data_IF_571707031492
#
_entry.id   IF_571707031492
#
_cell.length_a   1.000
_cell.length_b   1.000
_cell.length_c   1.000
_cell.angle_alpha   90.00
_cell.angle_beta   90.00
_cell.angle_gamma   90.00
#
_symmetry.space_group_name_H-M   'P 1'
#
loop_
_entity.id
_entity.type
_entity.pdbx_description
1 polymer ?
#
# COMPACT_ATOMS: atom_id res chain seq x y z
N UNK A 1 -22.52 -72.68 5.04
CA UNK A 1 -24.37 -73.98 4.78
C UNK A 1 -24.89 -73.45 6.53
N UNK A 2 -25.92 -72.70 6.92
CA UNK A 2 -27.03 -73.16 7.31
C UNK A 2 -26.97 -73.70 8.45
N UNK A 3 -27.75 -72.85 9.28
CA UNK A 3 -28.55 -73.11 10.61
C UNK A 3 -29.03 -74.30 11.00
N UNK A 4 -29.50 -74.80 12.47
CA UNK A 4 -30.40 -74.81 13.03
C UNK A 4 -30.54 -75.57 14.31
N UNK A 5 -31.24 -74.80 15.57
CA UNK A 5 -31.76 -75.91 16.59
C UNK A 5 -31.52 -76.70 17.41
N UNK A 6 -31.38 -76.59 18.87
CA UNK A 6 -32.23 -76.66 19.86
C UNK A 6 -32.33 -77.75 20.20
N UNK A 7 -32.46 -78.16 21.65
CA UNK A 7 -33.50 -78.25 22.69
C UNK A 7 -32.78 -78.92 23.98
N UNK A 8 -33.61 -78.55 25.53
CA UNK A 8 -33.95 -78.77 26.19
C UNK A 8 -33.52 -79.16 27.76
N UNK A 9 -33.46 -79.21 28.62
CA UNK A 9 -33.19 -79.54 29.74
C UNK A 9 -34.56 -80.27 30.53
N UNK A 10 -34.20 -81.93 30.48
CA UNK A 10 -35.36 -82.80 31.78
C UNK A 10 -34.39 -83.67 31.78
N UNK A 11 -34.78 -84.13 33.02
CA UNK A 11 -35.03 -85.34 33.74
C UNK A 11 -33.71 -86.26 33.93
N UNK A 12 -33.88 -86.04 35.42
CA UNK A 12 -33.37 -87.39 36.20
C UNK A 12 -33.34 -87.10 37.64
N UNK A 13 -33.87 -87.47 39.07
CA UNK A 13 -34.32 -87.84 39.81
C UNK A 13 -33.05 -88.04 40.35
N UNK A 14 -33.36 -87.70 41.55
CA UNK A 14 -32.66 -87.67 43.37
C UNK A 14 -32.49 -89.70 43.46
N UNK A 15 -31.62 -89.63 44.33
CA UNK A 15 -31.54 -90.39 45.11
C UNK A 15 -31.28 -90.05 46.68
N UNK A 16 -32.24 -89.87 47.43
CA UNK A 16 -32.56 -89.25 48.87
C UNK A 16 -31.25 -90.32 49.97
N UNK A 17 -30.16 -89.79 50.47
CA UNK A 17 -29.25 -90.39 51.78
C UNK A 17 -30.03 -90.15 52.97
N UNK A 18 -29.61 -91.14 53.70
CA UNK A 18 -30.46 -91.54 55.42
C UNK A 18 -30.10 -89.96 56.46
N UNK A 19 -31.80 -90.20 57.23
CA UNK A 19 -31.83 -89.00 58.04
C UNK A 19 -30.96 -88.33 59.10
N UNK A 20 -29.87 -89.40 59.17
CA UNK A 20 -29.17 -88.63 60.29
C UNK A 20 -27.76 -87.54 60.17
N UNK A 21 -28.07 -87.48 58.68
CA UNK A 21 -26.78 -86.68 58.00
C UNK A 21 -27.61 -84.72 58.36
N UNK A 22 -28.72 -85.33 58.35
CA UNK A 22 -29.57 -83.92 57.99
C UNK A 22 -29.69 -83.37 59.19
N UNK A 23 -29.83 -84.21 60.82
CA UNK A 23 -29.62 -83.46 62.15
C UNK A 23 -28.38 -82.89 62.39
N UNK A 24 -26.97 -83.44 61.77
CA UNK A 24 -25.53 -82.90 61.70
C UNK A 24 -26.01 -81.87 61.01
N UNK A 25 -26.35 -81.13 59.95
CA UNK A 25 -26.58 -80.36 58.61
C UNK A 25 -27.19 -79.31 59.69
N UNK A 26 -28.58 -79.74 60.23
CA UNK A 26 -29.08 -77.99 61.06
C UNK A 26 -28.14 -78.01 62.45
N UNK A 27 -27.85 -78.44 63.09
CA UNK A 27 -27.06 -77.53 64.23
C UNK A 27 -25.60 -76.63 63.87
N UNK A 28 -24.69 -77.23 62.61
CA UNK A 28 -24.08 -76.45 61.99
C UNK A 28 -24.65 -75.35 60.97
N UNK A 29 -26.03 -75.34 60.82
CA UNK A 29 -26.69 -73.79 60.48
C UNK A 29 -27.16 -73.14 61.43
N UNK A 30 -27.45 -73.43 63.11
CA UNK A 30 -27.87 -72.46 63.96
C UNK A 30 -26.60 -71.61 64.69
N UNK A 31 -25.78 -72.39 64.23
CA UNK A 31 -23.83 -71.63 64.87
C UNK A 31 -23.50 -70.28 64.21
N UNK A 32 -23.84 -70.03 63.10
CA UNK A 32 -24.00 -68.36 62.17
C UNK A 32 -24.76 -67.73 62.33
N UNK A 33 -25.92 -68.36 63.08
CA UNK A 33 -27.02 -67.26 62.93
C UNK A 33 -26.85 -66.21 64.72
N UNK A 34 -26.18 -67.04 65.63
CA UNK A 34 -25.90 -66.57 66.80
C UNK A 34 -25.04 -65.71 66.89
N UNK A 35 -24.02 -65.83 66.15
CA UNK A 35 -22.72 -64.93 65.50
C UNK A 35 -23.05 -63.81 64.85
N UNK A 36 -24.13 -63.39 64.21
CA UNK A 36 -24.48 -61.90 63.51
C UNK A 36 -25.49 -61.63 64.25
N UNK A 37 -26.02 -61.92 65.55
CA UNK A 37 -26.94 -61.13 65.91
C UNK A 37 -26.23 -60.34 67.45
N UNK A 38 -24.82 -60.66 67.75
CA UNK A 38 -23.96 -59.74 68.42
C UNK A 38 -23.13 -59.43 68.24
N UNK A 39 -23.03 -58.47 66.53
CA UNK A 39 -22.25 -57.67 65.67
C UNK A 39 -23.13 -55.85 65.57
N UNK A 40 -24.17 -56.17 65.91
CA UNK A 40 -25.38 -54.90 66.20
C UNK A 40 -24.93 -54.27 67.65
N UNK A 41 -24.10 -53.90 67.91
CA UNK A 41 -24.30 -53.22 69.10
C UNK A 41 -22.68 -52.54 69.92
N UNK A 42 -21.99 -51.78 69.28
CA UNK A 42 -21.39 -50.48 70.07
C UNK A 42 -20.85 -49.92 68.35
N UNK A 43 -21.60 -49.32 67.65
CA UNK A 43 -20.86 -48.15 66.85
C UNK A 43 -20.34 -47.22 68.13
N UNK A 44 -19.55 -46.39 68.63
CA UNK A 44 -19.73 -45.60 69.49
C UNK A 44 -20.31 -44.12 68.67
N UNK A 45 -21.46 -43.70 69.54
CA UNK A 45 -21.79 -42.56 69.06
C UNK A 45 -20.80 -41.55 68.53
N UNK A 46 -20.54 -41.59 67.16
CA UNK A 46 -20.12 -40.52 66.21
C UNK A 46 -20.64 -39.28 66.53
N UNK A 47 -19.53 -38.19 67.31
CA UNK A 47 -19.48 -37.37 67.69
C UNK A 47 -19.56 -36.42 66.51
N UNK A 48 -20.48 -36.44 66.09
CA UNK A 48 -21.08 -35.27 65.02
C UNK A 48 -20.60 -34.25 65.58
N UNK A 49 -19.49 -33.50 65.78
CA UNK A 49 -19.32 -32.05 65.54
C UNK A 49 -20.15 -31.57 64.24
N UNK A 50 -21.06 -31.00 64.75
CA UNK A 50 -21.59 -30.21 63.76
C UNK A 50 -21.15 -28.86 64.02
N UNK A 51 -20.35 -28.53 63.03
CA UNK A 51 -19.72 -27.39 62.52
C UNK A 51 -21.18 -26.65 62.45
N UNK A 52 -20.95 -25.53 63.44
CA UNK A 52 -22.01 -24.48 62.96
C UNK A 52 -21.19 -23.80 61.24
N UNK A 53 -21.51 -24.33 60.73
CA UNK A 53 -21.36 -23.79 59.04
C UNK A 53 -21.97 -22.31 59.42
N UNK A 54 -21.28 -21.64 59.98
CA UNK A 54 -21.31 -20.04 59.33
C UNK A 54 -21.47 -19.94 57.89
N UNK A 55 -22.35 -19.45 57.00
CA UNK A 55 -22.72 -18.98 55.89
C UNK A 55 -21.77 -17.46 55.98
N UNK A 56 -20.55 -17.55 55.52
CA UNK A 56 -20.18 -16.36 55.28
C UNK A 56 -20.37 -15.79 54.13
N UNK A 57 -21.27 -15.73 53.78
CA UNK A 57 -21.51 -14.30 52.70
C UNK A 57 -20.55 -12.96 52.96
N UNK A 58 -19.26 -13.30 52.02
CA UNK A 58 -18.49 -12.62 51.49
C UNK A 58 -18.93 -11.75 50.31
N UNK A 59 -19.23 -10.83 50.33
CA UNK A 59 -19.36 -10.26 49.02
C UNK A 59 -18.17 -9.90 48.47
N UNK A 60 -17.85 -11.04 47.30
CA UNK A 60 -16.65 -10.44 46.51
C UNK A 60 -17.25 -9.30 45.52
N UNK A 61 -17.04 -8.52 46.12
CA UNK A 61 -16.98 -6.96 45.14
C UNK A 61 -16.16 -7.37 43.85
N UNK A 62 -16.78 -7.76 42.74
CA UNK A 62 -16.36 -8.52 41.53
C UNK A 62 -15.59 -6.59 41.63
N UNK A 63 -14.66 -6.54 41.50
CA UNK A 63 -14.04 -5.08 40.55
C UNK A 63 -15.18 -4.66 39.23
N UNK A 64 -16.10 -3.61 39.72
CA UNK A 64 -16.55 -2.91 39.42
C UNK A 64 -15.59 -2.53 37.55
N UNK A 65 -15.39 -3.02 36.68
CA UNK A 65 -14.56 -2.35 35.85
C UNK A 65 -14.39 -1.28 36.14
N UNK A 66 -13.33 -0.73 36.36
CA UNK A 66 -13.04 0.91 36.46
C UNK A 66 -14.00 1.60 35.94
N UNK A 67 -14.86 2.61 35.93
CA UNK A 67 -15.68 3.01 35.20
C UNK A 67 -14.47 3.94 34.03
N UNK A 68 -14.06 3.17 33.09
CA UNK A 68 -12.43 3.36 32.12
C UNK A 68 -13.32 5.02 31.78
N UNK A 69 -12.96 5.80 32.56
CA UNK A 69 -13.54 7.47 32.34
C UNK A 69 -13.22 7.54 30.82
N UNK A 70 -14.30 7.77 30.14
CA UNK A 70 -14.80 7.24 28.71
C UNK A 70 -13.58 8.09 27.97
N UNK A 71 -12.60 7.15 27.67
CA UNK A 71 -11.39 8.12 26.93
C UNK A 71 -12.25 8.71 25.82
N UNK A 72 -12.14 10.18 25.97
CA UNK A 72 -12.95 10.88 25.35
C UNK A 72 -12.97 10.61 24.09
N UNK A 73 -13.98 10.18 23.83
CA UNK A 73 -14.40 9.38 21.81
C UNK A 73 -13.79 9.89 21.28
N UNK A 74 -12.43 9.62 20.47
CA UNK A 74 -11.52 9.92 19.49
C UNK A 74 -12.18 9.27 18.19
N UNK A 75 -12.56 9.55 17.43
CA UNK A 75 -12.58 9.24 15.94
C UNK A 75 -11.78 9.62 15.08
N UNK A 76 -11.19 8.63 14.61
CA UNK A 76 -9.98 8.81 13.14
C UNK A 76 -10.86 8.27 11.88
N UNK A 77 -10.66 9.84 10.86
CA UNK A 77 -11.16 9.52 9.74
C UNK A 77 -10.33 9.86 8.62
N UNK A 78 -10.59 9.04 8.04
CA UNK A 78 -9.39 9.55 6.58
C UNK A 78 -9.97 9.31 5.18
N UNK A 79 -9.30 10.03 4.27
CA UNK A 79 -10.45 10.52 2.94
C UNK A 79 -9.18 10.78 1.94
N UNK A 80 -9.36 10.63 0.78
CA UNK A 80 -8.92 10.96 0.00
C UNK A 80 -9.25 12.26 -0.68
N UNK A 81 -8.64 13.18 -1.12
CA UNK A 81 -9.11 14.57 -2.29
C UNK A 81 -9.09 14.36 -3.29
N UNK A 82 -10.81 14.17 -3.72
CA UNK A 82 -11.38 14.33 -4.85
C UNK A 82 -10.72 15.35 -5.81
N UNK A 83 -11.01 15.28 -6.96
CA UNK A 83 -11.00 16.51 -8.40
C UNK A 83 -12.29 17.01 -7.71
N UNK A 84 -12.26 18.56 -7.49
CA UNK A 84 -13.02 19.79 -7.28
C UNK A 84 -13.36 20.11 -5.95
N UNK A 85 -12.52 18.92 -4.83
CA UNK A 85 -12.70 19.09 -3.55
C UNK A 85 -12.05 20.28 -2.77
N UNK A 86 -13.61 20.89 -2.16
CA UNK A 86 -13.05 21.96 -1.03
C UNK A 86 -12.66 21.29 0.09
N UNK A 87 -11.68 22.44 0.60
CA UNK A 87 -11.49 22.14 2.17
C UNK A 87 -12.76 21.40 3.32
N UNK A 88 -13.69 22.95 2.82
CA UNK A 88 -14.84 22.29 3.96
C UNK A 88 -15.57 20.65 3.42
N UNK A 89 -15.87 20.46 1.66
CA UNK A 89 -16.40 19.25 1.68
C UNK A 89 -15.86 18.34 2.34
N UNK A 90 -14.39 18.38 2.23
CA UNK A 90 -13.50 17.37 3.23
C UNK A 90 -13.45 17.25 4.51
N UNK A 91 -13.92 18.43 4.98
CA UNK A 91 -14.02 18.63 6.48
C UNK A 91 -15.34 17.80 6.85
N UNK A 92 -16.19 18.26 5.89
CA UNK A 92 -17.84 17.44 5.75
C UNK A 92 -17.78 15.87 5.94
N UNK A 93 -16.93 15.51 4.91
CA UNK A 93 -16.67 13.48 4.57
C UNK A 93 -16.01 13.22 5.90
N UNK A 94 -15.05 14.05 6.34
CA UNK A 94 -14.01 13.31 7.47
C UNK A 94 -14.74 13.98 8.84
N UNK A 95 -16.34 14.08 8.94
CA UNK A 95 -16.86 14.02 10.16
C UNK A 95 -16.91 15.60 10.88
N UNK A 96 -15.80 16.42 10.64
CA UNK A 96 -15.36 17.44 11.41
C UNK A 96 -16.78 18.40 10.89
N UNK A 97 -16.81 19.24 12.40
CA UNK A 97 -17.85 20.13 12.27
C UNK A 97 -17.18 21.37 13.59
N UNK A 98 -15.89 21.53 13.30
CA UNK A 98 -15.31 22.93 14.25
C UNK A 98 -14.94 24.05 12.91
N UNK A 99 -16.19 25.21 12.99
CA UNK A 99 -15.52 26.44 12.10
C UNK A 99 -14.39 27.09 12.86
N UNK A 100 -14.20 26.86 13.88
CA UNK A 100 -13.01 27.34 14.39
C UNK A 100 -11.70 26.70 13.64
N UNK A 101 -11.58 25.71 13.60
CA UNK A 101 -10.47 25.07 12.56
C UNK A 101 -10.23 25.56 11.00
N UNK A 102 -11.74 25.81 10.80
CA UNK A 102 -11.48 26.36 9.15
C UNK A 102 -11.11 27.58 9.25
N UNK A 103 -11.23 28.61 9.83
CA UNK A 103 -11.38 30.25 10.33
C UNK A 103 -10.04 30.04 10.67
N UNK A 104 -9.10 29.75 11.34
CA UNK A 104 -7.33 29.19 11.85
C UNK A 104 -6.95 28.56 10.60
N UNK A 105 -7.42 27.69 9.53
CA UNK A 105 -6.48 27.28 8.41
C UNK A 105 -6.53 28.59 7.89
N UNK A 106 -7.39 29.13 7.46
CA UNK A 106 -7.54 30.39 6.35
C UNK A 106 -6.68 31.61 7.12
N UNK A 107 -6.33 31.55 8.47
CA UNK A 107 -5.74 32.92 9.12
C UNK A 107 -4.12 32.34 9.05
N UNK A 108 -3.97 31.22 9.28
CA UNK A 108 -2.61 30.50 9.65
C UNK A 108 -1.64 30.60 8.58
N UNK A 109 -0.77 30.61 8.58
CA UNK A 109 0.88 31.05 7.41
C UNK A 109 0.49 29.06 6.83
N UNK A 110 1.28 28.32 7.54
CA UNK A 110 1.17 27.11 7.28
C UNK A 110 -0.25 26.25 7.07
N UNK A 111 -1.49 26.67 7.57
CA UNK A 111 -2.59 26.20 7.56
C UNK A 111 -3.33 26.74 6.52
N UNK A 112 -2.55 28.01 5.90
CA UNK A 112 -2.82 27.90 4.28
C UNK A 112 -2.53 27.22 3.27
N UNK A 113 -1.68 26.57 3.70
CA UNK A 113 -0.72 25.23 2.58
C UNK A 113 -1.84 24.10 2.28
N UNK A 114 -3.06 24.12 3.00
CA UNK A 114 -3.76 23.14 2.73
C UNK A 114 -4.30 23.74 1.46
N UNK A 115 -5.16 24.65 1.19
CA UNK A 115 -5.33 25.30 0.68
C UNK A 115 -4.96 25.72 -0.41
N UNK A 116 -3.86 25.96 -0.92
CA UNK A 116 -3.18 25.94 -2.01
C UNK A 116 -2.58 24.19 -2.68
N UNK A 117 -2.35 23.68 -1.73
CA UNK A 117 -1.58 21.99 -1.64
C UNK A 117 -3.20 21.27 -1.65
N UNK A 118 -3.94 21.18 -1.68
CA UNK A 118 -4.89 20.23 -1.84
C UNK A 118 -5.52 19.47 -3.52
N UNK A 119 -3.97 18.30 -3.37
CA UNK A 119 -4.00 17.84 -4.38
C UNK A 119 -4.87 16.26 -5.03
N UNK A 120 -5.93 16.39 -5.47
CA UNK A 120 -6.78 14.84 -5.99
C UNK A 120 -5.26 13.84 -5.65
N UNK A 121 -6.14 12.73 -4.69
CA UNK A 121 -5.30 11.49 -4.37
C UNK A 121 -4.66 11.15 -3.02
N UNK A 122 -3.54 12.98 -3.06
CA UNK A 122 -3.63 12.99 -1.68
C UNK A 122 -4.42 12.37 -0.22
N UNK A 123 -4.23 11.69 0.83
CA UNK A 123 -4.90 11.48 2.08
C UNK A 123 -4.98 12.77 2.96
N UNK A 124 -5.95 12.59 3.86
CA UNK A 124 -6.55 14.03 4.96
C UNK A 124 -6.68 12.89 5.68
N UNK A 125 -6.66 13.23 7.00
CA UNK A 125 -6.76 12.44 8.37
C UNK A 125 -7.36 13.40 9.30
N UNK A 126 -8.49 12.73 9.80
CA UNK A 126 -8.72 14.05 10.62
C UNK A 126 -9.09 13.07 12.29
N UNK A 127 -8.68 13.32 13.34
CA UNK A 127 -9.28 13.05 14.60
C UNK A 127 -10.12 14.20 15.26
N UNK A 128 -11.24 13.49 15.73
CA UNK A 128 -12.45 14.35 16.08
C UNK A 128 -12.76 13.91 17.53
N UNK A 129 -13.03 15.17 18.31
CA UNK A 129 -14.10 14.01 19.37
C UNK A 129 -15.53 13.73 18.94
N UNK A 130 -16.24 13.44 20.10
CA UNK A 130 -17.93 12.83 20.30
C UNK A 130 -18.49 13.85 19.33
N UNK A 131 -18.92 15.18 19.02
CA UNK A 131 -19.48 15.89 18.82
C UNK A 131 -19.05 16.64 17.64
N UNK A 132 -17.37 16.31 16.35
CA UNK A 132 -17.09 16.18 15.33
C UNK A 132 -16.08 17.42 15.79
N UNK A 133 -15.60 17.94 16.60
CA UNK A 133 -14.88 19.25 17.10
C UNK A 133 -13.20 18.50 16.63
N UNK A 134 -13.06 19.57 16.15
CA UNK A 134 -11.33 18.83 15.50
C UNK A 134 -10.22 18.10 16.87
N UNK A 135 -9.78 17.62 16.85
CA UNK A 135 -8.86 17.62 17.58
C UNK A 135 -7.18 17.63 17.09
N UNK A 136 -7.48 16.78 15.60
CA UNK A 136 -5.93 17.09 14.72
C UNK A 136 -6.29 17.28 13.62
N UNK A 137 -5.81 17.49 12.54
CA UNK A 137 -6.00 16.96 11.11
C UNK A 137 -4.84 17.07 10.52
N UNK A 138 -4.44 15.95 9.96
CA UNK A 138 -2.84 15.66 9.44
C UNK A 138 -3.07 15.34 7.79
N UNK A 139 -2.46 16.00 6.84
CA UNK A 139 -2.34 16.39 5.39
C UNK A 139 -0.72 15.83 5.52
N UNK A 140 -1.07 14.99 4.58
CA UNK A 140 0.35 14.02 4.11
C UNK A 140 0.71 15.15 2.82
N UNK A 141 1.97 15.79 3.04
CA UNK A 141 2.97 16.13 1.46
C UNK A 141 3.55 15.45 0.99
N UNK A 142 3.82 14.45 1.58
CA UNK A 142 4.78 12.89 1.01
C UNK A 142 5.37 12.20 1.61
N UNK A 143 6.37 11.58 1.00
CA UNK A 143 7.70 10.86 1.91
C UNK A 143 8.34 11.91 2.74
N UNK A 144 8.46 13.07 2.25
CA UNK A 144 9.14 14.44 3.53
C UNK A 144 8.75 14.63 4.85
N UNK A 145 7.25 14.33 5.06
CA UNK A 145 6.49 14.60 5.82
C UNK A 145 5.32 15.06 5.83
N UNK A 146 4.40 15.93 7.03
CA UNK A 146 3.13 15.60 7.12
C UNK A 146 3.08 17.14 7.80
N UNK A 147 2.06 18.01 7.06
CA UNK A 147 1.35 18.81 7.88
C UNK A 147 0.27 18.71 9.08
N UNK A 148 0.39 18.45 10.18
CA UNK A 148 -0.23 18.30 11.69
C UNK A 148 -0.83 19.85 11.85
N UNK A 149 -2.51 20.03 12.00
CA UNK A 149 -3.00 21.04 12.90
C UNK A 149 -3.36 20.16 13.88
N UNK A 150 -3.06 20.46 15.53
CA UNK A 150 -3.28 20.27 16.59
C UNK A 150 -4.33 21.25 17.65
N UNK A 151 -5.32 20.59 17.89
CA UNK A 151 -5.92 21.92 19.06
C UNK A 151 -5.64 22.02 20.27
N UNK A 152 -4.81 23.17 20.72
CA UNK A 152 -4.34 23.53 21.88
C UNK A 152 -5.69 23.87 22.60
N UNK A 153 -5.39 24.38 23.98
CA UNK A 153 -6.31 25.28 24.90
C UNK A 153 -6.63 26.86 24.07
N UNK A 154 -5.78 27.23 23.76
CA UNK A 154 -5.51 28.53 23.48
C UNK A 154 -6.30 28.49 21.64
N UNK A 155 -6.40 27.55 21.11
CA UNK A 155 -7.26 26.97 19.52
C UNK A 155 -6.03 26.11 18.72
N UNK A 156 -5.61 26.80 17.68
CA UNK A 156 -5.32 25.83 16.77
C UNK A 156 -3.44 25.90 16.74
N UNK A 157 -2.76 25.00 16.84
CA UNK A 157 -1.58 25.23 16.29
C UNK A 157 -0.60 24.46 14.85
N UNK A 158 -0.01 24.73 14.06
CA UNK A 158 0.09 24.06 12.59
C UNK A 158 1.49 23.89 12.73
N UNK A 159 1.89 22.80 12.71
CA UNK A 159 3.16 22.09 12.29
C UNK A 159 3.83 21.52 10.96
N UNK A 160 4.92 21.48 11.05
CA UNK A 160 5.26 20.44 9.44
C UNK A 160 5.76 19.40 10.79
N UNK A 161 5.47 18.49 10.05
CA UNK A 161 6.64 17.26 10.70
C UNK A 161 7.22 15.97 10.04
N UNK A 162 8.11 15.17 10.13
CA UNK A 162 8.49 13.52 9.76
C UNK A 162 7.51 13.05 10.21
N UNK A 163 7.02 11.93 8.99
CA UNK A 163 6.38 10.49 9.00
C UNK A 163 7.42 10.25 10.16
N UNK A 164 6.99 9.39 11.49
CA UNK A 164 7.79 9.45 12.71
C UNK A 164 8.04 8.08 12.73
N UNK A 165 7.02 6.91 12.07
CA UNK A 165 7.29 5.49 12.10
C UNK A 165 8.05 5.07 10.79
N UNK A 166 9.19 4.12 10.98
CA UNK A 166 9.91 3.71 10.42
C UNK A 166 9.24 3.02 9.07
N UNK A 167 9.52 3.53 7.62
CA UNK A 167 8.74 2.81 6.72
C UNK A 167 8.49 0.94 6.73
N UNK A 168 7.47 0.14 6.34
CA UNK A 168 7.35 -1.51 6.21
C UNK A 168 7.90 -1.73 4.93
N UNK A 169 8.83 -2.63 4.86
CA UNK A 169 9.26 -3.22 3.75
C UNK A 169 8.09 -4.04 3.00
N UNK A 170 7.73 -4.41 1.96
CA UNK A 170 6.42 -5.48 1.65
C UNK A 170 7.09 -5.63 0.38
N UNK A 171 6.64 -6.78 0.09
CA UNK A 171 7.20 -7.27 -1.54
C UNK A 171 6.18 -8.42 -2.25
N UNK A 172 5.90 -8.25 -3.34
CA UNK A 172 5.20 -8.64 -4.17
C UNK A 172 5.50 -9.41 -5.42
N UNK A 173 4.91 -10.41 -5.87
CA UNK A 173 5.71 -10.99 -7.53
C UNK A 173 3.79 -10.84 -8.19
N UNK A 174 3.87 -10.85 -9.70
CA UNK A 174 2.59 -10.97 -9.98
C UNK A 174 3.28 -11.46 -11.54
N UNK A 175 2.02 -12.14 -12.70
CA UNK A 175 2.10 -12.07 -14.00
C UNK A 175 1.70 -11.28 -14.89
N UNK A 176 1.73 -10.92 -16.12
CA UNK A 176 0.84 -9.95 -16.83
C UNK A 176 0.20 -10.92 -17.43
N UNK A 177 -1.15 -10.73 -17.24
CA UNK A 177 -2.24 -11.36 -18.16
C UNK A 177 -2.47 -10.66 -19.81
N UNK A 178 -2.66 -9.01 -18.90
CA UNK A 178 -3.43 -8.49 -20.02
C UNK A 178 -2.36 -6.89 -19.97
N UNK A 179 -2.19 -6.20 -18.44
CA UNK A 179 -1.58 -5.01 -18.66
C UNK A 179 -0.54 -5.05 -17.02
N UNK A 180 0.65 -4.05 -16.97
CA UNK A 180 1.08 -4.00 -15.89
C UNK A 180 -0.23 -3.34 -14.72
N UNK A 181 -1.17 -2.75 -14.75
CA UNK A 181 -1.60 -2.01 -13.83
C UNK A 181 -2.67 -3.19 -13.56
N UNK A 182 -3.63 -4.16 -14.34
CA UNK A 182 -4.24 -5.11 -14.09
C UNK A 182 -3.72 -6.12 -13.09
N UNK A 183 -1.98 -6.77 -13.42
CA UNK A 183 -1.03 -7.57 -12.57
C UNK A 183 -1.06 -6.61 -11.21
N UNK A 184 -0.35 -6.03 -11.27
CA UNK A 184 -0.06 -4.82 -9.88
C UNK A 184 -1.56 -4.61 -8.71
N UNK A 185 -3.03 -4.47 -9.54
CA UNK A 185 -4.06 -4.44 -9.31
C UNK A 185 -4.64 -5.77 -8.63
N UNK A 186 -4.20 -7.10 -9.07
CA UNK A 186 -4.45 -8.15 -8.97
C UNK A 186 -3.97 -8.69 -7.83
N UNK A 187 -2.61 -8.03 -7.09
CA UNK A 187 -2.00 -8.45 -6.27
C UNK A 187 -1.55 -6.97 -4.76
N UNK A 188 -2.59 -6.07 -5.15
CA UNK A 188 -2.94 -5.18 -3.96
C UNK A 188 -1.22 -4.24 -3.85
N UNK A 189 -0.77 -3.84 -5.23
CA UNK A 189 0.07 -2.83 -5.32
C UNK A 189 -0.31 -1.66 -5.79
N UNK A 190 0.25 -0.77 -4.68
CA UNK A 190 -0.46 0.59 -5.26
C UNK A 190 -0.19 1.10 -5.86
N UNK A 191 -0.53 2.06 -7.20
CA UNK A 191 -0.69 2.77 -8.52
C UNK A 191 0.49 3.34 -8.47
N UNK A 192 1.02 3.87 -7.51
CA UNK A 192 2.72 4.87 -7.15
C UNK A 192 3.08 4.07 -7.64
N UNK A 193 3.46 2.76 -7.20
CA UNK A 193 4.72 1.93 -7.45
C UNK A 193 4.75 0.87 -8.67
N UNK A 194 3.39 1.08 -8.91
CA UNK A 194 3.15 0.01 -10.38
C UNK A 194 3.54 1.57 -11.37
N UNK A 195 3.53 2.84 -10.96
CA UNK A 195 4.35 3.86 -11.69
C UNK A 195 5.79 4.32 -11.58
N UNK A 196 6.54 3.67 -10.45
CA UNK A 196 7.54 3.85 -10.33
C UNK A 196 8.29 2.35 -10.76
N UNK A 197 7.33 1.29 -11.33
CA UNK A 197 7.84 -0.17 -12.13
C UNK A 197 8.30 0.52 -13.12
N UNK A 198 7.13 1.36 -14.16
CA UNK A 198 6.79 1.89 -15.25
C UNK A 198 8.46 2.42 -15.60
N UNK A 199 8.83 3.60 -14.73
CA UNK A 199 9.67 4.56 -14.48
C UNK A 199 11.27 3.66 -14.85
N UNK A 200 10.95 2.79 -13.52
CA UNK A 200 12.34 2.01 -13.29
C UNK A 200 13.45 1.09 -14.47
N UNK A 201 12.13 0.89 -15.19
CA UNK A 201 12.31 -0.13 -16.67
C UNK A 201 12.49 0.32 -17.77
N UNK A 202 11.64 1.92 -17.58
CA UNK A 202 11.83 2.54 -19.18
C UNK A 202 12.82 2.54 -19.82
N UNK A 203 14.09 2.11 -19.64
CA UNK A 203 15.22 2.04 -19.74
C UNK A 203 15.04 0.85 -21.16
N UNK A 204 14.74 -0.09 -20.84
CA UNK A 204 14.85 -1.43 -21.54
C UNK A 204 13.51 -2.10 -21.89
N UNK A 205 12.34 -1.66 -21.06
CA UNK A 205 11.05 -1.65 -21.53
C UNK A 205 9.53 -0.39 -22.28
N UNK A 206 9.30 -1.20 -23.35
CA UNK A 206 8.48 -0.29 -23.56
C UNK A 206 7.18 -0.72 -23.08
N UNK A 207 6.83 -0.28 -21.95
CA UNK A 207 5.16 -0.89 -21.62
C UNK A 207 4.36 -0.99 -22.12
N UNK A 208 4.23 -0.22 -23.53
CA UNK A 208 3.02 0.06 -24.24
C UNK A 208 3.24 -0.79 -25.46
N UNK A 209 4.38 -1.19 -25.80
CA UNK A 209 4.18 -2.19 -26.98
C UNK A 209 4.94 -3.89 -26.70
N UNK A 210 5.83 -3.84 -25.59
CA UNK A 210 6.62 -4.74 -25.31
C UNK A 210 6.19 -5.81 -24.50
N UNK A 211 4.93 -5.27 -23.41
CA UNK A 211 4.53 -5.76 -22.55
C UNK A 211 3.59 -7.70 -23.46
N UNK A 212 4.29 -8.57 -22.62
CA UNK A 212 3.41 -9.97 -23.51
C UNK A 212 2.74 -10.71 -22.14
N UNK A 213 1.38 -11.34 -22.41
CA UNK A 213 1.14 -11.95 -21.50
C UNK A 213 2.15 -13.31 -21.26
N UNK A 214 1.76 -13.35 -19.83
CA UNK A 214 3.31 -14.47 -19.11
C UNK A 214 4.45 -13.53 -18.82
N UNK A 215 4.83 -12.43 -19.30
CA UNK A 215 5.94 -11.66 -18.69
C UNK A 215 5.33 -12.12 -17.01
N UNK A 216 6.72 -11.11 -15.94
CA UNK A 216 6.61 -11.42 -14.51
C UNK A 216 7.71 -10.34 -14.36
N UNK A 217 6.54 -10.08 -12.63
CA UNK A 217 7.51 -8.77 -12.06
C UNK A 217 7.56 -9.39 -10.40
N UNK A 218 9.07 -9.34 -9.90
CA UNK A 218 8.85 -8.95 -8.68
C UNK A 218 9.42 -7.66 -7.64
N UNK A 219 8.88 -7.23 -6.70
CA UNK A 219 9.29 -6.00 -6.52
C UNK A 219 9.00 -6.10 -4.91
N UNK A 220 10.13 -4.86 -4.51
CA UNK A 220 10.14 -4.60 -3.25
C UNK A 220 9.94 -3.54 -2.81
N UNK A 221 9.49 -3.28 -2.02
CA UNK A 221 9.11 -1.48 -1.83
C UNK A 221 8.57 -0.82 -0.42
N UNK A 222 8.70 0.29 -0.08
CA UNK A 222 8.39 0.70 1.08
C UNK A 222 6.93 1.32 1.00
N UNK A 223 6.32 0.87 2.38
CA UNK A 223 5.38 1.64 2.95
C UNK A 223 4.95 2.46 3.99
N UNK A 224 4.86 3.81 3.93
CA UNK A 224 5.09 4.47 5.41
C UNK A 224 3.24 4.15 6.14
N UNK A 225 3.80 4.40 7.33
CA UNK A 225 2.40 4.63 7.88
C UNK A 225 2.50 5.67 9.47
N UNK A 226 1.49 6.27 9.67
CA UNK A 226 1.66 7.07 11.05
C UNK A 226 0.73 6.82 11.50
N UNK A 227 1.17 6.33 13.23
CA UNK A 227 0.08 5.73 14.11
C UNK A 227 -0.78 4.65 13.59
N UNK A 228 0.20 3.66 12.59
CA UNK A 228 -0.45 2.57 12.45
C UNK A 228 -1.36 2.19 11.26
N UNK A 229 -1.62 3.44 10.58
CA UNK A 229 -2.53 3.97 9.82
C UNK A 229 -1.97 3.71 8.20
N UNK A 230 -2.22 3.48 7.72
CA UNK A 230 -1.42 3.49 5.93
C UNK A 230 -1.48 5.15 5.10
N UNK A 231 -0.28 5.37 5.22
CA UNK A 231 -0.07 7.03 4.87
C UNK A 231 -0.43 7.24 3.31
N UNK A 232 1.12 6.53 2.61
CA UNK A 232 1.53 6.30 1.47
C UNK A 232 2.32 5.26 1.30
N UNK A 233 2.32 5.20 -0.75
CA UNK A 233 3.58 4.24 -0.90
C UNK A 233 4.92 5.55 -0.67
N UNK A 234 5.65 4.48 -0.44
CA UNK A 234 7.31 5.14 -0.27
C UNK A 234 7.99 4.62 -1.73
N UNK A 235 9.01 4.24 -1.99
CA UNK A 235 10.04 4.15 -2.80
C UNK A 235 9.90 2.36 -3.13
N UNK A 236 10.43 1.77 -4.20
CA UNK A 236 10.81 0.64 -4.99
C UNK A 236 12.72 0.61 -4.20
N UNK A 237 12.56 -0.47 -3.47
CA UNK A 237 13.77 -0.16 -2.90
C UNK A 237 14.90 -1.68 -3.76
N UNK A 238 14.04 -2.49 -4.59
CA UNK A 238 14.70 -3.48 -5.52
C UNK A 238 13.09 -4.15 -6.57
N UNK A 239 13.71 -4.37 -7.67
CA UNK A 239 12.89 -4.97 -8.83
C UNK A 239 13.36 -5.97 -9.44
N UNK A 240 12.85 -6.63 -10.20
CA UNK A 240 12.97 -8.00 -11.35
C UNK A 240 11.91 -7.81 -11.88
N UNK A 241 11.66 -7.39 -13.12
CA UNK A 241 10.84 -7.41 -14.69
C UNK A 241 11.30 -8.70 -15.33
N UNK A 242 11.10 -9.84 -15.88
CA UNK A 242 10.83 -10.43 -17.23
C UNK A 242 9.93 -10.43 -17.80
N UNK A 243 10.66 -9.60 -19.37
CA UNK A 243 10.09 -9.82 -20.13
C UNK A 243 10.76 -10.41 -21.64
N UNK A 244 9.56 -11.16 -22.38
CA UNK A 244 10.52 -12.15 -23.13
C UNK A 244 11.48 -12.69 -23.47
N UNK A 245 11.60 -13.36 -22.02
CA UNK A 245 12.42 -14.54 -20.90
C UNK A 245 13.82 -13.47 -20.52
N UNK A 246 14.04 -12.54 -20.83
CA UNK A 246 15.12 -11.21 -20.65
C UNK A 246 14.77 -11.04 -19.24
N UNK A 247 15.80 -10.60 -18.81
CA UNK A 247 15.59 -10.49 -17.33
C UNK A 247 15.97 -9.32 -17.24
N UNK A 248 15.48 -8.24 -16.07
CA UNK A 248 15.79 -6.79 -16.13
C UNK A 248 16.24 -6.72 -14.03
N UNK A 249 17.16 -6.16 -13.61
CA UNK A 249 16.99 -5.84 -12.14
C UNK A 249 17.21 -4.20 -12.16
N UNK A 250 16.73 -3.81 -10.70
CA UNK A 250 16.97 -2.34 -10.69
C UNK A 250 16.99 -2.35 -9.09
N UNK A 251 17.88 -2.02 -8.39
CA UNK A 251 18.29 -1.86 -7.06
C UNK A 251 18.54 -0.21 -7.03
N UNK A 252 18.03 -0.07 -5.53
CA UNK A 252 17.60 1.44 -5.31
C UNK A 252 19.17 1.69 -4.41
N UNK A 253 20.04 2.19 -5.11
CA UNK A 253 21.06 3.02 -4.33
C UNK A 253 21.22 4.72 -4.18
N UNK A 254 21.66 4.58 -2.58
CA UNK A 254 22.14 6.57 -2.34
C UNK A 254 23.84 6.33 -2.40
N UNK A 255 24.69 7.58 -3.30
CA UNK A 255 25.79 7.27 -3.39
C UNK A 255 26.12 8.53 -1.97
N UNK A 256 27.21 9.05 -2.52
CA UNK A 256 28.02 9.23 -0.74
C UNK A 256 27.48 10.83 -0.88
N UNK A 257 27.25 11.28 -2.26
CA UNK A 257 26.96 12.47 -2.59
C UNK A 257 25.35 12.88 -2.15
N UNK A 258 24.61 12.01 -1.68
CA UNK A 258 23.05 11.61 -1.29
C UNK A 258 22.30 11.77 -2.12
N UNK A 259 22.82 11.35 -3.59
CA UNK A 259 22.78 11.58 -4.74
C UNK A 259 21.70 9.68 -4.80
N UNK A 260 20.49 9.91 -4.87
CA UNK A 260 19.79 8.42 -4.98
C UNK A 260 19.18 7.51 -6.74
N UNK A 261 19.68 7.08 -6.62
CA UNK A 261 18.85 6.12 -7.90
C UNK A 261 19.14 4.96 -8.13
N UNK A 262 18.16 4.10 -9.36
CA UNK A 262 17.95 2.63 -9.28
C UNK A 262 18.78 2.29 -9.91
N UNK A 263 19.39 1.54 -9.88
CA UNK A 263 20.92 0.87 -10.91
C UNK A 263 20.29 -0.45 -11.18
N UNK A 264 21.04 -1.28 -12.16
CA UNK A 264 21.59 -2.68 -12.85
C UNK A 264 21.92 -3.17 -11.63
N UNK A 265 22.09 -4.59 -11.63
CA UNK A 265 23.25 -5.66 -10.85
C UNK A 265 24.38 -4.66 -10.99
N UNK A 266 25.11 -4.53 -12.39
CA UNK A 266 26.05 -4.10 -12.32
C UNK A 266 27.05 -3.35 -11.85
N UNK A 267 25.74 -2.14 -11.79
CA UNK A 267 26.11 -0.71 -11.61
C UNK A 267 25.49 0.19 -12.47
N UNK A 268 24.97 -0.35 -13.39
CA UNK A 268 24.44 0.36 -15.15
C UNK A 268 23.56 1.34 -14.03
N UNK A 269 23.43 2.64 -14.68
CA UNK A 269 22.18 3.22 -14.00
C UNK A 269 20.58 2.79 -14.71
N UNK A 270 19.75 2.56 -14.08
CA UNK A 270 18.48 1.86 -14.42
C UNK A 270 17.52 3.47 -14.86
N UNK A 271 17.44 4.31 -14.21
CA UNK A 271 16.59 5.74 -14.86
C UNK A 271 16.96 5.88 -16.27
N UNK A 272 16.51 5.95 -17.03
CA UNK A 272 16.82 6.75 -18.36
C UNK A 272 16.73 7.99 -18.08
N UNK A 273 18.32 8.81 -18.48
CA UNK A 273 18.48 10.46 -18.17
C UNK A 273 16.87 10.90 -18.68
N UNK A 274 16.30 10.50 -19.29
CA UNK A 274 14.34 11.03 -20.20
C UNK A 274 14.08 9.88 -20.00
N UNK A 275 12.11 10.33 -19.58
CA UNK A 275 10.97 9.32 -19.94
C UNK A 275 10.68 9.94 -21.21
N UNK A 276 10.99 8.23 -22.00
CA UNK A 276 9.99 8.68 -23.26
C UNK A 276 8.47 9.00 -23.74
N UNK A 277 7.62 8.89 -22.81
CA UNK A 277 5.99 8.89 -22.29
C UNK A 277 5.82 9.47 -21.23
N UNK A 278 5.99 10.50 -21.20
CA UNK A 278 5.55 11.61 -19.76
C UNK A 278 4.19 12.18 -19.85
N UNK A 279 3.50 11.07 -20.01
CA UNK A 279 1.57 10.91 -19.71
C UNK A 279 1.40 9.69 -19.43
N UNK A 280 0.75 9.53 -18.44
CA UNK A 280 0.33 8.15 -17.80
C UNK A 280 -0.98 7.64 -18.93
N UNK A 281 -1.03 6.15 -18.93
CA UNK A 281 -2.34 5.83 -19.90
C UNK A 281 -2.70 6.21 -20.99
N UNK A 282 -1.58 6.56 -21.98
CA UNK A 282 -1.34 7.63 -23.20
C UNK A 282 -1.59 6.33 -24.64
N UNK A 283 -1.91 6.40 -25.80
CA UNK A 283 -1.46 6.16 -26.68
C UNK A 283 -1.21 7.31 -27.57
N UNK A 284 0.23 6.86 -28.50
CA UNK A 284 0.54 8.14 -29.59
C UNK A 284 -0.45 7.95 -30.50
N UNK A 285 -1.43 9.32 -30.59
CA UNK A 285 -2.36 9.76 -31.21
C UNK A 285 -1.78 10.22 -32.67
N UNK A 286 -0.54 11.02 -32.56
CA UNK A 286 0.46 11.47 -33.86
C UNK A 286 1.97 11.48 -33.74
N UNK A 287 2.45 10.94 -34.66
CA UNK A 287 4.19 11.12 -34.02
C UNK A 287 4.85 11.98 -34.89
N UNK A 288 6.02 12.26 -35.11
CA UNK A 288 6.81 13.50 -34.84
C UNK A 288 7.79 13.54 -36.96
N UNK A 289 7.03 14.78 -37.24
CA UNK A 289 7.65 14.48 -38.55
C UNK A 289 6.06 15.47 -39.66
N UNK A 290 6.41 15.50 -40.96
CA UNK A 290 5.55 16.11 -41.59
C UNK A 290 3.89 15.94 -41.38
N UNK A 291 3.01 16.39 -41.08
CA UNK A 291 1.84 15.94 -41.21
C UNK A 291 0.49 16.99 -42.11
N UNK A 292 -0.46 16.60 -42.31
CA UNK A 292 -1.11 17.27 -42.62
C UNK A 292 -2.16 18.11 -41.42
N UNK A 293 -2.27 19.35 -41.61
CA UNK A 293 -2.59 20.46 -40.43
C UNK A 293 -4.60 19.98 -40.17
N UNK A 294 -5.23 19.38 -39.08
CA UNK A 294 -6.69 19.51 -39.68
C UNK A 294 -7.26 20.72 -39.56
N UNK A 295 -6.89 21.32 -38.54
CA UNK A 295 -7.01 22.96 -38.58
C UNK A 295 -7.12 24.21 -39.26
N UNK A 296 -5.94 23.62 -40.13
CA UNK A 296 -4.92 24.63 -41.53
C UNK A 296 -5.30 24.17 -42.62
N UNK A 297 -5.29 22.85 -43.22
CA UNK A 297 -5.38 22.28 -43.92
C UNK A 297 -4.19 22.33 -45.05
N UNK A 298 -3.04 22.25 -44.47
CA UNK A 298 -1.89 22.27 -45.00
C UNK A 298 -0.67 21.34 -44.61
N UNK A 299 0.20 21.21 -45.31
CA UNK A 299 1.54 20.30 -44.48
C UNK A 299 2.34 20.96 -43.71
N UNK A 300 2.17 20.30 -42.83
CA UNK A 300 3.14 20.91 -41.46
C UNK A 300 4.34 20.13 -41.12
N UNK A 301 5.21 20.84 -40.22
CA UNK A 301 5.78 19.81 -39.57
C UNK A 301 5.39 19.82 -38.22
N UNK A 302 5.09 18.55 -37.34
CA UNK A 302 4.73 18.18 -36.04
C UNK A 302 5.90 17.92 -35.36
N UNK A 303 6.18 19.16 -34.62
CA UNK A 303 7.56 19.62 -33.85
C UNK A 303 7.77 18.29 -32.42
N UNK A 304 6.82 18.13 -32.11
CA UNK A 304 6.50 17.17 -31.29
C UNK A 304 6.01 15.32 -31.28
N UNK A 305 5.35 14.47 -30.44
CA UNK A 305 4.47 13.96 -30.57
C UNK A 305 2.78 14.12 -29.46
N UNK A 306 2.23 13.67 -30.50
CA UNK A 306 0.60 13.97 -29.17
C UNK A 306 0.75 12.80 -29.01
N UNK A 307 0.16 12.49 -27.45
CA UNK A 307 -0.21 11.61 -26.45
C UNK A 307 -1.48 11.55 -25.93
N UNK A 308 -2.55 11.13 -26.78
CA UNK A 308 -3.67 11.07 -26.35
C UNK A 308 -4.16 10.38 -24.95
N UNK A 309 -4.52 11.18 -24.29
CA UNK A 309 -5.33 10.47 -22.81
C UNK A 309 -6.54 11.28 -22.31
N UNK A 310 -7.46 10.78 -21.54
CA UNK A 310 -8.13 11.57 -20.87
C UNK A 310 -7.79 12.87 -20.17
N UNK A 311 -8.99 13.77 -20.13
CA UNK A 311 -8.40 15.71 -19.58
C UNK A 311 -8.52 15.42 -18.21
N UNK A 312 -7.06 15.82 -17.42
CA UNK A 312 -7.03 15.34 -16.04
C UNK A 312 -5.46 14.87 -15.87
N UNK A 313 -5.14 13.80 -16.76
CA UNK A 313 -4.25 13.09 -16.77
C UNK A 313 -3.29 13.25 -16.44
N UNK A 314 -2.39 13.00 -15.35
CA UNK A 314 -1.52 13.82 -15.15
C UNK A 314 -0.15 13.11 -16.00
N UNK A 315 0.73 14.80 -16.04
CA UNK A 315 1.61 14.88 -16.66
C UNK A 315 2.82 15.11 -16.10
N UNK A 316 3.77 14.57 -16.70
CA UNK A 316 5.04 14.06 -15.78
C UNK A 316 6.59 14.91 -16.45
N UNK A 317 7.40 15.17 -15.14
CA UNK A 317 8.73 15.61 -15.93
C UNK A 317 9.42 14.55 -16.16
N UNK A 318 9.80 14.77 -17.68
CA UNK A 318 10.81 13.97 -18.59
C UNK A 318 11.86 13.07 -17.95
N UNK A 319 12.38 14.23 -17.42
CA UNK A 319 14.04 14.27 -16.49
C UNK A 319 14.22 15.47 -15.63
N UNK A 320 15.22 14.80 -14.52
CA UNK A 320 15.67 15.78 -13.83
C UNK A 320 16.04 17.35 -14.86
N UNK A 321 15.55 18.51 -13.65
CA UNK A 321 15.73 20.05 -14.41
C UNK A 321 15.09 21.15 -13.75
N UNK A 322 15.15 21.94 -14.40
CA UNK A 322 14.42 23.09 -13.94
C UNK A 322 13.45 24.12 -14.91
N UNK A 323 12.37 24.65 -14.08
CA UNK A 323 11.47 24.86 -15.19
C UNK A 323 11.62 26.31 -15.57
N UNK A 324 12.05 26.46 -17.04
CA UNK A 324 12.15 27.98 -17.76
C UNK A 324 10.98 28.66 -18.22
N UNK A 325 9.69 27.49 -18.33
CA UNK A 325 8.85 28.66 -18.52
C UNK A 325 7.29 27.81 -17.78
N UNK A 326 6.24 28.09 -17.42
CA UNK A 326 4.97 27.52 -17.01
C UNK A 326 3.99 29.12 -17.16
N UNK A 327 3.04 28.62 -18.82
CA UNK A 327 2.17 29.40 -18.68
C UNK A 327 1.66 29.76 -20.15
N UNK A 328 0.60 30.73 -20.80
CA UNK A 328 0.15 30.48 -22.05
C UNK A 328 1.28 30.54 -22.72
N UNK A 329 0.55 29.95 -24.25
CA UNK A 329 2.14 30.21 -25.33
C UNK A 329 1.25 29.79 -26.70
N UNK A 330 0.18 30.65 -26.69
CA UNK A 330 -0.46 30.92 -28.18
C UNK A 330 -0.55 29.29 -28.83
N UNK A 331 -0.07 28.76 -29.72
CA UNK A 331 -0.75 27.49 -30.52
C UNK A 331 -1.09 26.27 -29.46
N UNK A 332 0.15 26.06 -28.19
CA UNK A 332 0.44 24.81 -27.00
C UNK A 332 -0.94 25.50 -26.30
N UNK A 333 -1.13 26.72 -26.34
CA UNK A 333 -2.31 26.77 -24.91
C UNK A 333 -1.68 26.70 -23.58
N UNK A 334 -1.73 26.06 -22.65
CA UNK A 334 -1.05 26.15 -21.31
C UNK A 334 0.09 25.68 -21.44
N UNK A 335 1.15 25.86 -21.37
CA UNK A 335 2.74 25.03 -21.83
C UNK A 335 3.70 24.97 -20.35
N UNK A 336 4.63 23.89 -19.86
CA UNK A 336 5.17 24.17 -19.35
C UNK A 336 6.29 23.35 -20.05
N UNK A 337 7.95 24.26 -20.08
CA UNK A 337 8.92 23.98 -20.68
C UNK A 337 10.06 23.94 -19.73
N UNK A 338 10.83 22.73 -19.50
CA UNK A 338 11.78 22.19 -18.43
C UNK A 338 13.05 22.14 -19.16
N UNK A 339 14.49 23.32 -18.23
CA UNK A 339 15.60 22.51 -19.10
C UNK A 339 16.38 21.39 -18.11
N UNK A 340 17.02 20.62 -18.88
CA UNK A 340 17.34 19.75 -18.31
C UNK A 340 19.31 19.46 -17.98
N UNK A 341 19.73 19.16 -18.02
CA UNK A 341 21.37 18.88 -18.07
C UNK A 341 22.22 18.84 -19.72
N UNK A 342 23.04 19.55 -19.90
CA UNK A 342 23.37 19.92 -21.23
C UNK A 342 22.70 21.12 -21.75
N UNK A 343 22.44 21.17 -23.44
CA UNK A 343 21.57 21.25 -24.28
C UNK A 343 20.57 20.99 -24.50
N UNK A 344 19.55 20.47 -23.49
CA UNK A 344 18.54 19.83 -23.88
C UNK A 344 17.28 20.51 -23.29
N UNK A 345 16.00 21.08 -24.01
CA UNK A 345 15.24 20.70 -23.27
C UNK A 345 13.26 20.19 -23.88
N UNK A 346 12.66 20.30 -23.00
CA UNK A 346 11.40 19.48 -22.88
C UNK A 346 10.56 20.45 -23.33
N UNK A 347 9.07 20.29 -23.93
CA UNK A 347 7.92 21.41 -23.73
C UNK A 347 6.54 20.30 -23.55
N UNK A 348 5.95 20.63 -22.56
CA UNK A 348 4.37 20.21 -22.50
C UNK A 348 3.64 20.78 -23.03
N UNK A 349 2.82 20.75 -24.28
CA UNK A 349 2.05 21.85 -24.69
C UNK A 349 -0.06 20.97 -24.45
N UNK A 350 -0.55 21.81 -24.30
CA UNK A 350 -2.08 21.76 -24.67
C UNK A 350 -3.03 21.49 -23.02
N UNK A 351 -1.93 21.69 -21.51
CA UNK A 351 -2.42 21.73 -20.22
C UNK A 351 -3.38 21.51 -20.45
N UNK A 352 -4.83 21.54 -19.22
CA UNK A 352 -5.61 21.83 -18.73
C UNK A 352 -5.31 22.32 -17.69
N UNK A 353 -4.20 22.81 -16.76
CA UNK A 353 -3.53 23.36 -15.83
C UNK A 353 -2.37 22.81 -14.80
N UNK A 354 -1.72 23.66 -14.27
CA UNK A 354 -0.02 23.23 -13.43
C UNK A 354 -0.50 22.48 -12.34
N UNK A 355 0.12 21.73 -12.32
CA UNK A 355 0.64 21.43 -10.70
C UNK A 355 0.97 22.16 -9.94
N UNK A 356 0.99 22.62 -8.40
CA UNK A 356 0.99 23.12 -7.72
C UNK A 356 2.02 23.77 -7.57
N UNK A 357 3.32 23.46 -7.44
CA UNK A 357 4.87 23.59 -7.12
C UNK A 357 5.17 24.28 -8.67
N UNK A 358 4.49 24.05 -9.58
CA UNK A 358 5.31 24.14 -10.78
C UNK A 358 5.22 25.48 -11.47
N UNK A 359 6.24 26.41 -11.29
CA UNK A 359 6.59 27.85 -11.65
C UNK A 359 7.81 28.24 -12.42
N UNK A 360 8.11 29.42 -13.50
CA UNK A 360 9.30 29.34 -13.45
C UNK A 360 10.11 29.14 -12.45
N UNK A 361 11.45 28.47 -12.51
CA UNK A 361 12.45 28.89 -11.69
C UNK A 361 12.54 27.15 -10.95
N UNK A 362 11.34 26.90 -10.74
CA UNK A 362 10.97 25.39 -10.03
C UNK A 362 12.13 24.62 -10.46
N UNK A 363 12.76 23.86 -9.01
CA UNK A 363 13.28 22.55 -9.49
C UNK A 363 11.87 21.24 -9.90
N UNK A 364 12.27 20.07 -10.11
CA UNK A 364 11.77 19.01 -10.79
C UNK A 364 12.69 17.79 -11.02
N UNK A 365 11.88 17.03 -10.19
CA UNK A 365 12.64 15.60 -10.65
C UNK A 365 11.89 14.80 -11.88
N UNK A 366 12.81 13.43 -12.53
CA UNK A 366 11.72 12.90 -13.31
C UNK A 366 10.83 12.25 -13.09
N UNK A 367 9.35 12.45 -13.39
CA UNK A 367 8.68 11.78 -12.93
C UNK A 367 8.16 12.59 -12.01
N UNK A 368 7.95 13.72 -11.40
CA UNK A 368 7.37 15.03 -10.69
C UNK A 368 6.15 15.07 -12.02
N UNK A 369 5.24 15.23 -11.15
CA UNK A 369 3.72 16.25 -12.02
C UNK A 369 3.65 17.10 -12.17
N UNK A 370 4.14 17.39 -13.29
CA UNK A 370 4.10 18.97 -14.04
C UNK A 370 2.40 19.50 -14.51
N UNK A 371 1.83 19.13 -14.93
CA UNK A 371 0.65 19.39 -15.21
C UNK A 371 -0.25 18.47 -15.33
N UNK A 372 -2.07 18.57 -15.81
CA UNK A 372 -2.61 17.79 -16.31
C UNK A 372 -2.76 18.07 -17.90
N UNK A 373 -3.34 16.91 -18.76
CA UNK A 373 -3.62 16.79 -19.75
C UNK A 373 -5.09 17.63 -20.35
N UNK A 374 -4.91 18.51 -21.19
CA UNK A 374 -6.25 19.69 -21.19
C UNK A 374 -6.10 19.11 -22.82
N UNK A 375 -6.75 20.39 -23.13
CA UNK A 375 -6.87 20.75 -24.45
C UNK A 375 -6.63 22.44 -25.09
N UNK A 376 -6.02 22.86 -24.58
CA UNK A 376 -5.94 24.26 -24.67
C UNK A 376 -5.08 24.76 -25.66
N UNK A 377 -5.55 26.09 -26.37
CA UNK A 377 -4.77 26.18 -27.44
C UNK A 377 -5.53 25.73 -28.43
N UNK A 378 -4.23 25.31 -29.53
CA UNK A 378 -4.86 24.85 -31.49
C UNK A 378 -5.20 23.26 -30.72
N UNK A 379 -5.43 22.67 -30.21
CA UNK A 379 -6.32 20.99 -29.88
C UNK A 379 -7.69 20.76 -30.57
N UNK A 380 -7.36 19.91 -30.86
CA UNK A 380 -8.65 19.53 -31.64
C UNK A 380 -9.97 18.49 -30.45
N UNK A 381 -8.69 17.98 -29.30
CA UNK A 381 -9.59 17.04 -28.35
C UNK A 381 -8.17 16.72 -27.16
N UNK A 382 -8.49 16.05 -25.64
CA UNK A 382 -7.89 15.97 -25.16
C UNK A 382 -6.67 15.63 -25.71
N UNK A 383 -5.42 15.82 -25.62
CA UNK A 383 -4.36 15.10 -25.60
C UNK A 383 -3.03 16.23 -25.07
N UNK A 384 -1.95 15.67 -24.66
CA UNK A 384 -0.57 16.42 -24.40
C UNK A 384 0.32 16.35 -25.53
N UNK A 385 0.93 17.34 -26.14
CA UNK A 385 2.07 17.70 -27.26
C UNK A 385 3.25 17.87 -26.17
N UNK A 386 4.10 16.63 -26.76
CA UNK A 386 5.29 16.65 -26.15
C UNK A 386 6.60 16.74 -27.54
N UNK A 387 6.94 17.97 -27.18
CA UNK A 387 8.63 18.41 -27.77
C UNK A 387 9.67 17.93 -26.80
N UNK A 388 10.95 17.45 -27.61
CA UNK A 388 12.31 17.10 -27.37
C UNK A 388 13.54 18.01 -28.18
N UNK A 389 14.34 19.10 -27.23
CA UNK A 389 15.07 19.62 -28.41
C UNK A 389 16.44 19.14 -27.74
N UNK A 390 17.55 19.31 -28.76
CA UNK A 390 18.79 19.37 -28.47
C UNK A 390 19.62 20.40 -28.76
N UNK A 391 20.37 21.33 -28.10
CA UNK A 391 20.52 22.46 -28.98
C UNK A 391 19.61 23.26 -29.37
N UNK A 392 18.45 23.41 -29.46
CA UNK A 392 17.04 24.73 -29.97
C UNK A 392 16.45 23.67 -31.08
N UNK A 393 17.16 22.66 -31.44
CA UNK A 393 16.95 21.66 -32.60
C UNK A 393 15.59 20.23 -31.91
N UNK A 394 14.45 20.57 -32.70
CA UNK A 394 13.52 19.36 -32.39
C UNK A 394 14.28 17.98 -32.96
N UNK A 395 13.73 17.30 -32.02
CA UNK A 395 14.15 15.91 -31.79
C UNK A 395 12.96 15.11 -31.99
N UNK A 396 12.90 13.67 -32.52
CA UNK A 396 11.67 12.80 -32.65
C UNK A 396 12.03 11.70 -31.04
N UNK A 397 11.24 12.50 -29.97
CA UNK A 397 11.25 11.71 -28.53
C UNK A 397 11.32 10.47 -28.51
N UNK A 398 10.96 9.38 -29.63
CA UNK A 398 10.50 8.13 -29.67
C UNK A 398 12.09 7.65 -30.42
N UNK A 399 12.93 8.21 -30.70
CA UNK A 399 14.13 7.88 -31.93
C UNK A 399 15.18 8.71 -30.84
N UNK A 400 15.25 9.60 -31.04
CA UNK A 400 16.49 10.32 -30.33
C UNK A 400 17.15 9.44 -29.24
N UNK A 401 18.49 9.51 -29.29
CA UNK A 401 19.43 8.72 -28.39
C UNK A 401 19.64 9.51 -27.21
N UNK A 402 19.24 8.74 -25.99
CA UNK A 402 18.99 9.96 -24.79
C UNK A 402 20.54 9.56 -23.98
N UNK A 403 20.92 10.89 -23.47
CA UNK A 403 22.30 10.98 -22.67
C UNK A 403 22.03 9.01 -21.90
N UNK A 404 23.24 8.71 -21.59
CA UNK A 404 23.26 7.66 -20.93
C UNK A 404 23.28 8.14 -19.06
N UNK A 405 22.38 7.70 -18.91
CA UNK A 405 22.69 7.75 -16.90
C UNK A 405 23.96 7.50 -16.49
N UNK A 406 24.84 8.42 -15.33
CA UNK A 406 25.54 7.97 -14.73
C UNK A 406 25.40 6.89 -14.17
N UNK A 407 26.66 5.62 -13.89
CA UNK A 407 26.76 4.27 -13.65
C UNK A 407 26.56 5.15 -12.39
N UNK A 408 26.85 4.23 -10.80
CA UNK A 408 27.32 3.87 -9.78
C UNK A 408 28.83 4.81 -10.17
N UNK A 409 28.84 5.05 -8.96
CA UNK A 409 31.09 6.41 -9.18
C UNK A 409 31.79 5.10 -8.53
N UNK A 410 32.89 4.97 -9.19
CA UNK A 410 33.89 4.23 -8.47
C UNK A 410 33.91 4.12 -7.00
N UNK A 411 33.84 5.09 -6.85
CA UNK A 411 34.77 5.10 -4.66
C UNK A 411 33.28 4.34 -4.71
N UNK A 412 31.36 4.04 -4.71
CA UNK A 412 30.78 4.01 -3.80
C UNK A 412 30.22 1.99 -4.60
N UNK A 413 31.29 1.86 -5.41
CA UNK A 413 30.88 0.57 -5.85
C UNK A 413 30.91 -0.58 -5.39
N UNK A 414 32.32 -1.17 -4.28
CA UNK A 414 32.21 -1.61 -3.06
C UNK A 414 30.71 -1.91 -2.22
N UNK A 415 30.12 -0.42 -1.97
CA UNK A 415 28.92 -0.61 -1.05
C UNK A 415 27.59 -1.10 -2.09
N UNK A 416 27.49 -0.82 -3.08
CA UNK A 416 26.44 -1.00 -4.19
C UNK A 416 26.77 -2.33 -4.33
N UNK A 417 27.75 -2.85 -4.51
CA UNK A 417 27.82 -4.59 -5.06
C UNK A 417 27.27 -5.29 -3.30
N UNK A 418 27.79 -5.00 -2.59
CA UNK A 418 27.03 -5.54 -1.50
C UNK A 418 25.63 -5.19 -1.23
N UNK A 419 24.81 -4.16 -1.76
CA UNK A 419 23.63 -3.50 -1.50
C UNK A 419 22.77 -4.66 -2.99
N UNK A 420 23.28 -5.23 -4.02
CA UNK A 420 22.84 -5.39 -5.60
C UNK A 420 22.94 -6.98 -4.88
N UNK A 421 24.21 -7.64 -3.96
CA UNK A 421 23.84 -8.52 -3.25
C UNK A 421 22.31 -9.43 -2.80
N UNK A 422 22.55 -8.22 -1.93
CA UNK A 422 21.17 -8.44 -1.29
C UNK A 422 19.90 -8.71 -1.63
N UNK A 423 19.98 -7.54 -2.55
CA UNK A 423 18.84 -7.45 -3.48
C UNK A 423 18.41 -8.50 -4.25
N UNK A 424 19.58 -9.00 -5.01
CA UNK A 424 19.18 -10.30 -5.70
C UNK A 424 18.79 -11.43 -5.30
N UNK A 425 19.36 -11.52 -3.83
CA UNK A 425 18.87 -12.55 -2.74
C UNK A 425 17.43 -12.61 -2.61
N UNK A 426 17.21 -11.12 -2.00
CA UNK A 426 15.48 -11.00 -1.59
C UNK A 426 14.64 -11.46 -2.57
N UNK A 427 14.90 -10.77 -4.16
CA UNK A 427 14.26 -10.83 -4.92
C UNK A 427 13.95 -12.42 -6.08
N UNK A 428 15.30 -13.00 -5.12
CA UNK A 428 15.09 -14.92 -5.47
C UNK A 428 14.62 -15.56 -4.76
N UNK A 429 14.23 -15.36 -3.31
CA UNK A 429 13.08 -15.90 -2.24
C UNK A 429 11.86 -15.58 -2.40
N UNK A 430 11.36 -13.84 -3.11
CA UNK A 430 10.48 -13.62 -3.34
C UNK A 430 9.49 -14.47 -4.76
N UNK A 431 10.23 -14.35 -5.64
CA UNK A 431 10.13 -14.94 -6.67
C UNK A 431 9.82 -16.96 -6.72
N UNK A 432 10.35 -17.15 -6.09
CA UNK A 432 10.46 -18.37 -5.55
C UNK A 432 9.19 -19.05 -4.57
N UNK A 433 8.79 -18.42 -3.50
CA UNK A 433 7.53 -18.55 -2.67
C UNK A 433 6.84 -18.08 -3.64
N UNK A 434 6.43 -16.74 -4.57
CA UNK A 434 5.23 -17.05 -5.25
C UNK A 434 5.14 -18.32 -6.42
N UNK A 435 6.16 -18.93 -6.66
CA UNK A 435 5.93 -19.90 -8.26
C UNK A 435 5.28 -21.33 -6.82
N UNK A 436 5.92 -21.15 -5.76
CA UNK A 436 5.43 -22.42 -5.02
C UNK A 436 3.92 -22.36 -4.61
N UNK A 437 3.26 -21.46 -4.15
CA UNK A 437 1.69 -20.75 -4.38
C UNK A 437 0.87 -21.25 -5.57
N UNK A 438 1.48 -21.35 -6.65
CA UNK A 438 0.55 -21.66 -7.75
C UNK A 438 0.51 -23.11 -8.03
N UNK A 439 0.81 -24.09 -7.30
CA UNK A 439 0.49 -25.32 -7.57
C UNK A 439 -0.21 -26.22 -6.40
N UNK A 440 -1.51 -25.49 -6.39
CA UNK A 440 -2.68 -25.92 -5.19
C UNK A 440 -4.56 -26.16 -5.92
#
# INVERSE_FOLDING_TARGET
MLAQKADILAQRSARLRPLRQVTAAALLLVMPALGVVTAFGVAPATVTHRHEVAIVEQPISLPLPEQQNLSVARFVAQERVLRGDTVAALFDRLGVRDPRALEFLRGDAKGRMIFRQLVPGKLLQAETGPEGELLALRYFLGPQGLLEIMRTPDGFVANERAIADPPRVFHKAATIQSSLFAATDSVGIPDAIAMQITRVFATDIDFHSDLRKGDRFTVVYEMLYDSGELVTAGRILSAEFVNDGRRYHAVLFRDDEGNEGHYDLDGTNRAKAFLRSPVEFSRVSSGFGARFHPIFNNWRAHTGVDFAAPRGTRVLAAADGHVIGAGWRNGYGNAVEIKHGGSITTLYGHLSGFAPAIRTGARVRQGDPIGFVGATGWATGPHLHYEFKISGAHQDPMKVALPKATPVPAASKARFDATATEARTTLGRVRTAANALRFD
#
